data_IF_883998520428
#
_entry.id   IF_883998520428
#
_cell.length_a   1.000
_cell.length_b   1.000
_cell.length_c   1.000
_cell.angle_alpha   90.00
_cell.angle_beta   90.00
_cell.angle_gamma   90.00
#
_symmetry.space_group_name_H-M   'P 1'
#
loop_
_entity.id
_entity.type
_entity.pdbx_description
1 polymer ?
#
# COMPACT_ATOMS: atom_id res chain seq x y z
N UNK A 1 -3.40 -11.43 -17.14
CA UNK A 1 -2.94 -11.09 -18.49
C UNK A 1 -1.26 -10.60 -17.90
N UNK A 2 -0.32 -11.33 -18.82
CA UNK A 2 1.20 -11.06 -18.81
C UNK A 2 1.49 -10.11 -19.32
N UNK A 3 2.65 -9.21 -18.47
CA UNK A 3 2.98 -7.99 -19.11
C UNK A 3 4.60 -8.22 -19.02
N UNK A 4 5.32 -8.18 -19.90
CA UNK A 4 6.63 -8.07 -19.72
C UNK A 4 6.63 -6.90 -19.28
N UNK A 5 7.69 -7.13 -18.22
CA UNK A 5 8.41 -5.48 -17.89
C UNK A 5 9.86 -5.67 -17.86
N UNK A 6 10.80 -5.16 -18.67
CA UNK A 6 12.26 -4.93 -19.06
C UNK A 6 12.35 -6.85 -19.14
N UNK A 7 13.05 -7.46 -18.82
CA UNK A 7 13.49 -8.90 -19.22
C UNK A 7 12.82 -9.83 -18.04
N UNK A 8 11.84 -9.33 -17.41
CA UNK A 8 10.84 -10.04 -17.21
C UNK A 8 9.42 -10.20 -17.37
N UNK A 9 8.72 -11.59 -17.90
CA UNK A 9 7.65 -11.77 -17.68
C UNK A 9 6.85 -11.66 -16.50
N UNK A 10 6.14 -10.79 -16.17
CA UNK A 10 5.38 -10.85 -15.08
C UNK A 10 3.96 -11.09 -15.32
N UNK A 11 3.16 -12.24 -14.37
CA UNK A 11 1.86 -11.98 -14.26
C UNK A 11 1.62 -10.47 -13.06
N UNK A 12 0.59 -9.54 -13.69
CA UNK A 12 0.50 -8.89 -12.81
C UNK A 12 -0.36 -8.97 -11.29
N UNK A 13 -0.15 -10.87 -11.10
CA UNK A 13 -0.98 -10.79 -9.94
C UNK A 13 0.17 -12.01 -9.22
N UNK A 14 0.63 -11.98 -8.19
CA UNK A 14 1.13 -13.07 -7.51
C UNK A 14 0.24 -14.34 -6.82
N UNK A 15 -0.28 -15.29 -8.01
CA UNK A 15 -1.30 -16.38 -7.21
C UNK A 15 -0.89 -17.06 -6.07
N UNK A 16 0.52 -17.60 -5.50
CA UNK A 16 1.13 -18.23 -4.32
C UNK A 16 0.54 -17.43 -3.42
N UNK A 17 -0.59 -17.69 -2.56
CA UNK A 17 -0.21 -16.63 -1.00
C UNK A 17 0.70 -17.00 -0.23
N UNK A 18 2.11 -17.49 -0.01
CA UNK A 18 3.06 -17.70 0.50
C UNK A 18 4.09 -16.96 -0.04
N UNK A 19 4.14 -16.66 -1.02
CA UNK A 19 4.94 -15.75 -2.01
C UNK A 19 4.53 -14.31 -2.02
N UNK A 20 3.32 -14.43 -2.08
CA UNK A 20 2.27 -13.15 -1.84
C UNK A 20 2.91 -12.21 -0.69
N UNK A 21 2.26 -13.29 0.54
CA UNK A 21 3.09 -12.66 1.91
C UNK A 21 4.74 -12.46 1.68
N UNK A 22 4.99 -13.18 1.79
CA UNK A 22 6.91 -12.75 1.26
C UNK A 22 7.38 -11.34 0.83
N UNK A 23 6.67 -11.40 0.15
CA UNK A 23 6.67 -9.97 -1.02
C UNK A 23 6.18 -8.78 -0.07
N UNK A 24 4.77 -9.50 0.53
CA UNK A 24 4.45 -8.09 1.09
C UNK A 24 4.87 -7.55 1.88
N UNK A 25 5.61 -8.55 3.17
CA UNK A 25 6.65 -8.64 4.38
C UNK A 25 7.79 -7.64 3.85
N UNK A 26 8.65 -7.87 2.88
CA UNK A 26 9.70 -7.08 1.98
C UNK A 26 8.96 -5.59 2.01
N UNK A 27 8.16 -5.68 1.05
CA UNK A 27 7.64 -4.52 0.88
C UNK A 27 7.39 -2.95 2.53
N UNK A 28 6.93 -3.89 2.79
CA UNK A 28 6.34 -3.51 4.90
C UNK A 28 7.77 -2.93 5.11
N UNK A 29 8.87 -3.34 5.14
CA UNK A 29 10.07 -3.48 5.47
C UNK A 29 10.75 -1.87 5.17
N UNK A 30 10.48 -2.38 3.79
CA UNK A 30 11.38 -1.00 2.88
C UNK A 30 10.30 0.09 2.90
N UNK A 31 8.77 -0.06 2.54
CA UNK A 31 8.39 1.22 2.99
C UNK A 31 7.90 1.41 4.77
N UNK A 32 8.46 0.72 5.02
CA UNK A 32 8.27 1.13 6.91
C UNK A 32 8.23 2.49 7.86
N UNK A 33 9.03 3.62 6.85
CA UNK A 33 8.95 5.16 7.38
C UNK A 33 7.83 5.31 7.05
N UNK A 34 7.29 4.93 6.02
CA UNK A 34 6.44 5.43 5.12
C UNK A 34 5.21 5.31 5.83
N UNK A 35 4.66 4.92 6.56
CA UNK A 35 3.99 3.93 7.63
C UNK A 35 2.86 4.86 8.06
N UNK A 36 2.02 5.54 7.72
CA UNK A 36 1.02 6.57 8.58
C UNK A 36 0.31 5.39 9.75
N UNK A 37 -0.04 6.30 11.42
CA UNK A 37 -0.60 5.74 11.95
C UNK A 37 -1.73 5.22 11.52
N UNK A 38 -2.22 3.93 11.84
CA UNK A 38 -3.40 3.38 11.82
C UNK A 38 -4.51 3.97 12.87
N UNK A 39 -5.80 4.82 12.65
CA UNK A 39 -6.96 5.02 13.75
C UNK A 39 -7.22 3.55 14.21
N UNK A 40 -7.57 3.80 15.51
CA UNK A 40 -7.86 2.34 16.34
C UNK A 40 -9.46 2.51 16.42
N UNK A 41 -10.07 1.70 16.25
CA UNK A 41 -11.64 1.67 16.61
C UNK A 41 -12.50 1.45 15.53
N UNK A 42 -14.07 1.10 15.71
CA UNK A 42 -14.78 1.48 14.40
C UNK A 42 -15.58 2.99 14.44
N UNK A 43 -14.96 3.66 13.02
CA UNK A 43 -15.61 4.96 13.26
C UNK A 43 -16.81 4.64 12.21
N UNK A 44 -18.09 5.59 12.55
CA UNK A 44 -18.98 5.70 11.50
C UNK A 44 -19.13 6.86 11.23
N UNK A 45 -18.94 7.00 9.79
CA UNK A 45 -19.00 8.72 9.14
C UNK A 45 -19.84 8.25 8.15
N UNK A 46 -19.88 8.90 6.62
CA UNK A 46 -20.61 8.98 5.29
C UNK A 46 -19.40 8.56 4.38
N UNK A 47 -19.25 8.02 3.28
CA UNK A 47 -18.92 7.25 2.50
C UNK A 47 -17.93 8.62 2.07
N UNK A 48 -18.50 9.64 2.13
CA UNK A 48 -17.71 11.16 1.23
C UNK A 48 -16.72 11.52 2.46
N UNK A 49 -16.91 11.50 3.90
CA UNK A 49 -15.49 11.85 5.00
C UNK A 49 -14.65 10.53 5.52
N UNK A 50 -15.30 9.47 4.85
CA UNK A 50 -14.34 8.35 4.57
C UNK A 50 -12.61 7.87 3.44
N UNK A 51 -13.85 9.06 2.24
CA UNK A 51 -12.69 9.29 1.14
C UNK A 51 -11.95 10.09 1.68
N UNK A 52 -12.35 11.70 1.87
CA UNK A 52 -11.73 12.38 2.14
C UNK A 52 -10.49 12.09 3.62
N UNK A 53 -10.85 11.34 4.49
CA UNK A 53 -9.64 10.74 5.35
C UNK A 53 -8.54 10.17 4.82
N UNK A 54 -9.39 9.39 3.70
CA UNK A 54 -8.42 8.43 3.38
C UNK A 54 -7.32 8.63 2.06
N UNK A 55 -7.95 10.21 1.60
CA UNK A 55 -6.75 11.05 0.97
C UNK A 55 -5.71 11.60 1.27
N UNK A 56 -6.46 12.58 2.69
CA UNK A 56 -5.48 12.87 3.47
C UNK A 56 -4.49 11.79 4.14
N UNK A 57 -4.75 11.13 4.18
CA UNK A 57 -3.70 9.30 4.63
C UNK A 57 -2.77 9.47 3.52
N UNK A 58 -3.23 8.95 2.56
CA UNK A 58 -2.50 9.21 1.10
C UNK A 58 -0.76 10.43 0.74
N UNK A 59 -1.39 11.24 1.15
CA UNK A 59 -0.77 12.55 1.20
C UNK A 59 0.48 12.76 2.13
N UNK A 60 -0.16 11.76 3.62
CA UNK A 60 0.29 12.12 4.43
C UNK A 60 1.85 11.10 4.31
N UNK A 61 1.58 9.79 3.69
CA UNK A 61 2.65 8.70 3.31
C UNK A 61 3.03 9.52 2.20
N UNK A 62 2.68 9.92 0.84
CA UNK A 62 3.54 10.66 0.06
C UNK A 62 4.58 11.54 0.51
N UNK A 63 3.97 12.55 1.41
CA UNK A 63 5.35 13.52 2.31
C UNK A 63 6.54 12.73 2.56
N UNK A 64 5.91 11.50 3.78
CA UNK A 64 6.88 10.82 4.11
C UNK A 64 7.83 9.90 2.98
N UNK A 65 7.63 9.56 2.23
CA UNK A 65 8.08 9.09 1.01
C UNK A 65 9.27 10.05 0.46
N UNK A 66 8.55 11.32 -0.07
CA UNK A 66 9.63 12.32 -0.72
C UNK A 66 10.44 12.89 0.48
N UNK A 67 10.29 12.91 1.25
CA UNK A 67 11.36 14.01 2.65
C UNK A 67 12.36 12.83 2.63
N UNK A 68 12.32 11.46 2.08
CA UNK A 68 13.31 10.19 1.94
C UNK A 68 14.60 10.58 1.46
#
# INVERSE_FOLDING_TARGET
>A
MDRVVGSMQRTEFVLDPAEAWRRGRELDRLLSAARSSRPRGVVRATHAELNRLDELRALEIARRINSR
#
